data_IF_802968609650
#
_entry.id   IF_802968609650
#
_cell.length_a   1.000
_cell.length_b   1.000
_cell.length_c   1.000
_cell.angle_alpha   90.00
_cell.angle_beta   90.00
_cell.angle_gamma   90.00
#
_symmetry.space_group_name_H-M   'P 1'
#
loop_
_entity.id
_entity.type
_entity.pdbx_description
1 polymer ?
#
# COMPACT_ATOMS: atom_id res chain seq x y z
N UNK A 1 19.47 4.56 -3.11
CA UNK A 1 18.26 4.51 -3.80
C UNK A 1 18.65 5.14 -5.16
N UNK A 2 18.49 5.00 -6.67
CA UNK A 2 18.53 5.65 -8.01
C UNK A 2 17.09 5.82 -7.94
N UNK A 3 16.96 7.61 -8.09
CA UNK A 3 15.43 8.01 -8.32
C UNK A 3 15.23 8.14 -9.63
N UNK A 4 14.16 7.94 -10.79
CA UNK A 4 14.03 8.62 -12.37
C UNK A 4 12.71 8.09 -12.27
N UNK A 5 12.61 8.47 -13.85
CA UNK A 5 11.27 8.12 -14.53
C UNK A 5 11.57 6.65 -15.12
N UNK A 6 10.11 6.37 -15.37
CA UNK A 6 10.04 5.31 -15.96
C UNK A 6 8.70 5.55 -17.06
N UNK A 7 8.64 4.88 -18.20
CA UNK A 7 7.28 4.24 -18.93
C UNK A 7 6.72 3.08 -18.50
N UNK A 8 5.93 3.33 -17.75
CA UNK A 8 5.33 2.27 -17.46
C UNK A 8 4.06 1.74 -18.77
N UNK A 9 3.98 1.24 -19.26
CA UNK A 9 3.28 1.31 -20.69
C UNK A 9 3.25 2.60 -21.22
N UNK A 10 1.97 3.40 -21.57
CA UNK A 10 1.90 4.80 -21.67
C UNK A 10 2.08 6.20 -20.74
N UNK A 11 2.38 5.21 -19.01
CA UNK A 11 1.71 6.04 -18.14
C UNK A 11 3.66 6.82 -17.78
N UNK A 12 3.55 7.65 -17.64
CA UNK A 12 5.18 7.91 -17.12
C UNK A 12 4.87 7.95 -15.18
N UNK A 13 6.16 7.28 -14.68
CA UNK A 13 6.16 7.06 -13.21
C UNK A 13 7.34 7.44 -12.88
N UNK A 14 7.24 7.90 -11.56
CA UNK A 14 8.31 8.13 -10.72
C UNK A 14 8.24 6.80 -9.84
N UNK A 15 9.78 6.67 -9.76
CA UNK A 15 10.51 5.34 -8.89
C UNK A 15 11.39 5.40 -8.53
N UNK A 16 11.73 4.83 -7.04
CA UNK A 16 13.31 4.89 -7.04
C UNK A 16 13.61 3.42 -6.23
N UNK A 17 14.75 3.15 -6.98
CA UNK A 17 15.22 1.65 -7.10
C UNK A 17 16.70 1.85 -6.43
N UNK A 18 16.86 0.26 -5.72
CA UNK A 18 17.89 0.19 -4.94
C UNK A 18 19.19 -0.51 -6.00
N UNK A 19 18.64 -0.94 -7.21
CA UNK A 19 19.41 -1.73 -7.97
C UNK A 19 20.19 -3.03 -7.26
N UNK A 20 20.31 -3.45 -6.35
CA UNK A 20 20.56 -4.15 -5.66
C UNK A 20 20.00 -5.22 -4.78
N UNK A 21 20.37 -6.67 -5.15
CA UNK A 21 19.71 -8.31 -4.23
C UNK A 21 19.25 -9.09 -5.18
N UNK A 22 19.54 -10.05 -4.98
CA UNK A 22 18.65 -11.01 -6.01
C UNK A 22 17.00 -11.02 -5.68
N UNK A 23 16.94 -11.01 -4.50
CA UNK A 23 14.98 -10.96 -4.36
C UNK A 23 14.98 -9.43 -4.46
N UNK A 24 13.28 -9.26 -5.29
CA UNK A 24 12.91 -8.01 -5.29
C UNK A 24 11.50 -8.01 -4.44
N UNK A 25 11.65 -6.54 -3.14
CA UNK A 25 10.04 -6.12 -3.21
C UNK A 25 10.30 -5.11 -3.78
N UNK A 26 8.63 -4.39 -4.11
CA UNK A 26 8.25 -3.47 -4.62
C UNK A 26 6.91 -3.19 -3.64
N UNK A 27 7.05 -1.74 -3.12
CA UNK A 27 6.53 -1.14 -2.39
C UNK A 27 5.52 -0.42 -2.77
N UNK A 28 4.21 -0.70 -2.35
CA UNK A 28 3.29 0.57 -3.39
C UNK A 28 2.31 1.66 -1.70
N UNK A 29 2.24 2.31 -1.90
CA UNK A 29 1.98 3.54 -1.09
C UNK A 29 0.57 3.26 -0.93
N UNK A 30 0.05 4.06 0.39
CA UNK A 30 -1.62 4.15 0.45
C UNK A 30 -2.63 5.55 0.18
N UNK A 31 -3.26 5.63 0.20
CA UNK A 31 -4.46 6.79 -0.61
C UNK A 31 -4.07 8.15 0.13
N UNK A 32 -3.75 9.16 -0.52
CA UNK A 32 -2.98 10.62 -0.26
C UNK A 32 -1.05 10.48 -0.10
N UNK A 33 -0.54 9.33 0.09
CA UNK A 33 0.81 9.23 -0.02
C UNK A 33 1.06 9.19 -1.14
N UNK A 34 2.69 9.24 -1.07
CA UNK A 34 3.90 9.00 -1.81
C UNK A 34 4.89 7.99 -2.02
N UNK A 35 5.77 7.79 -2.86
CA UNK A 35 7.00 6.66 -2.49
C UNK A 35 7.81 7.12 -1.44
N UNK A 36 7.74 8.50 -1.08
CA UNK A 36 8.47 8.97 0.31
C UNK A 36 7.94 8.54 1.29
N UNK A 37 6.87 7.78 1.45
CA UNK A 37 6.44 7.41 2.99
C UNK A 37 7.65 6.35 3.49
N UNK A 38 8.09 5.62 2.58
CA UNK A 38 8.74 4.73 2.61
C UNK A 38 10.01 4.68 2.44
N UNK A 39 10.62 6.01 3.17
CA UNK A 39 11.88 6.76 3.57
C UNK A 39 13.10 6.36 4.06
N UNK A 40 12.34 6.32 5.33
CA UNK A 40 12.69 5.60 6.49
C UNK A 40 12.84 4.27 6.71
N UNK A 41 11.81 3.33 5.76
CA UNK A 41 11.37 1.65 5.92
C UNK A 41 12.55 1.39 4.73
N UNK A 42 13.02 1.55 3.61
CA UNK A 42 14.17 1.29 2.76
C UNK A 42 15.04 0.97 3.28
N UNK A 43 16.27 2.04 4.13
CA UNK A 43 17.17 1.53 4.34
C UNK A 43 17.29 0.69 5.62
N UNK A 44 16.32 -0.19 6.11
CA UNK A 44 16.11 -0.91 7.16
C UNK A 44 16.18 -2.68 6.00
N UNK A 45 15.88 -2.52 4.40
CA UNK A 45 15.42 -3.71 3.33
C UNK A 45 16.39 -3.97 2.46
N UNK A 46 17.10 -2.44 2.07
CA UNK A 46 17.45 -2.79 0.49
C UNK A 46 19.14 -3.46 0.98
N UNK A 47 19.91 -3.16 2.24
CA UNK A 47 20.95 -4.34 2.39
C UNK A 47 20.90 -5.33 1.72
N UNK A 48 19.65 -6.36 2.40
CA UNK A 48 18.99 -7.91 1.96
C UNK A 48 18.55 -7.93 0.74
N UNK A 49 17.49 -7.11 0.00
CA UNK A 49 16.92 -7.27 -1.06
C UNK A 49 16.82 -5.75 -2.08
N UNK A 50 16.39 -6.21 -3.25
CA UNK A 50 16.19 -5.34 -4.28
C UNK A 50 15.22 -4.40 -3.79
N UNK A 51 15.07 -3.59 -3.25
CA UNK A 51 13.70 -2.41 -3.20
C UNK A 51 13.19 -1.55 -4.14
N UNK A 52 12.09 -1.60 -4.62
CA UNK A 52 11.39 -0.36 -5.48
C UNK A 52 10.65 -0.59 -4.60
N UNK A 53 10.51 1.35 -4.74
CA UNK A 53 9.31 2.14 -4.69
C UNK A 53 8.86 3.14 -5.73
N UNK A 54 7.43 3.47 -5.80
CA UNK A 54 6.96 3.70 -7.01
C UNK A 54 5.75 4.88 -6.51
N UNK A 55 6.02 6.01 -7.38
CA UNK A 55 4.32 6.92 -7.33
C UNK A 55 3.45 6.04 -8.23
N UNK A 56 2.28 5.75 -7.43
CA UNK A 56 1.47 5.16 -8.07
C UNK A 56 0.77 6.53 -9.07
N UNK A 57 -0.33 6.33 -10.35
CA UNK A 57 -0.92 6.96 -10.75
C UNK A 57 -1.46 8.33 -10.17
N UNK A 58 -1.27 9.24 -10.30
CA UNK A 58 -2.05 10.33 -9.68
C UNK A 58 -1.43 11.24 -8.15
N UNK A 59 -0.86 10.52 -7.98
CA UNK A 59 0.20 10.37 -6.94
C UNK A 59 1.96 10.82 -6.97
N UNK A 60 2.13 11.43 -5.98
CA UNK A 60 3.64 12.15 -5.88
C UNK A 60 3.73 12.70 -7.03
N UNK A 61 4.73 12.60 -7.58
CA UNK A 61 5.08 13.16 -8.83
C UNK A 61 5.06 12.33 -10.21
N UNK A 62 3.75 11.29 -10.46
CA UNK A 62 3.28 10.23 -10.98
C UNK A 62 2.80 10.91 -11.78
N UNK A 63 2.36 11.12 -13.64
CA UNK A 63 1.52 11.21 -14.28
C UNK A 63 -0.10 10.62 -14.38
N UNK A 64 -1.18 11.99 -14.00
CA UNK A 64 -2.69 11.51 -13.88
C UNK A 64 -3.23 11.41 -15.09
N UNK A 65 -3.46 9.75 -15.20
CA UNK A 65 -4.16 9.62 -16.90
C UNK A 65 -5.62 8.50 -15.87
N UNK A 66 -6.45 9.87 -17.01
CA UNK A 66 -7.69 9.24 -17.25
C UNK A 66 -8.57 9.61 -15.98
N UNK A 67 -9.74 9.27 -16.21
CA UNK A 67 -10.87 9.83 -15.13
C UNK A 67 -11.37 9.17 -13.30
N UNK A 68 -11.03 7.74 -13.84
CA UNK A 68 -11.27 6.43 -12.78
C UNK A 68 -9.61 5.39 -12.47
N UNK A 69 -9.09 5.57 -11.91
CA UNK A 69 -7.91 4.54 -11.65
C UNK A 69 -8.54 3.06 -10.77
N UNK A 70 -9.09 2.73 -11.50
CA UNK A 70 -9.18 1.33 -11.30
C UNK A 70 -8.38 0.65 -10.85
N UNK A 71 -8.56 -0.49 -9.79
CA UNK A 71 -7.44 -1.41 -9.44
C UNK A 71 -6.50 -2.35 -10.35
N UNK A 72 -7.78 -2.90 -11.43
CA UNK A 72 -6.80 -3.06 -12.27
C UNK A 72 -6.19 -2.44 -13.13
N UNK A 73 -6.54 -1.04 -13.49
CA UNK A 73 -5.89 -0.29 -14.38
C UNK A 73 -4.39 0.09 -13.26
N UNK A 74 -4.26 0.41 -12.32
CA UNK A 74 -3.13 -0.17 -11.27
C UNK A 74 -2.34 -1.38 -11.40
N UNK A 75 -2.98 -2.23 -11.28
CA UNK A 75 -2.08 -3.43 -11.62
C UNK A 75 -1.66 -3.77 -12.92
N UNK A 76 -2.08 -3.25 -13.96
CA UNK A 76 -1.45 -3.15 -15.38
C UNK A 76 -0.49 -1.98 -15.74
N UNK A 77 -0.54 -1.07 -14.77
CA UNK A 77 0.69 -0.19 -14.43
C UNK A 77 1.76 -0.88 -13.80
N UNK A 78 1.59 -1.03 -12.74
CA UNK A 78 2.14 -2.08 -12.01
C UNK A 78 3.32 -3.07 -12.74
N UNK A 79 2.90 -3.74 -13.55
CA UNK A 79 3.24 -4.89 -14.31
C UNK A 79 3.86 -4.40 -15.18
N UNK A 80 3.85 -3.28 -16.09
CA UNK A 80 4.51 -2.32 -17.26
C UNK A 80 5.94 -1.82 -16.41
N UNK A 81 5.62 -1.12 -15.28
CA UNK A 81 6.59 -0.65 -14.59
C UNK A 81 7.85 -1.51 -13.87
N UNK A 82 7.14 -2.70 -13.60
CA UNK A 82 8.21 -4.25 -13.49
C UNK A 82 9.03 -4.68 -15.07
N UNK A 83 8.47 -4.62 -15.67
CA UNK A 83 8.78 -4.90 -17.00
C UNK A 83 9.99 -3.92 -17.70
N UNK A 84 9.12 -2.73 -17.48
CA UNK A 84 10.14 -1.51 -17.67
C UNK A 84 12.18 -1.67 -17.03
N UNK A 85 11.44 -1.96 -15.52
CA UNK A 85 12.62 -2.16 -14.82
C UNK A 85 13.73 -3.83 -15.01
N UNK A 86 13.38 -4.33 -15.61
CA UNK A 86 13.56 -5.42 -16.01
C UNK A 86 13.73 -6.75 -14.74
N UNK A 87 12.61 -6.55 -14.09
CA UNK A 87 12.17 -7.49 -12.84
C UNK A 87 10.68 -8.54 -12.85
N UNK A 88 11.54 -9.31 -13.22
CA UNK A 88 10.65 -10.79 -13.57
C UNK A 88 9.61 -11.43 -12.36
N UNK A 89 9.96 -11.13 -11.57
CA UNK A 89 9.50 -11.80 -10.10
C UNK A 89 9.76 -10.43 -9.24
N UNK A 90 8.45 -10.43 -7.99
CA UNK A 90 8.70 -10.16 -6.83
C UNK A 90 7.92 -10.19 -6.00
N UNK A 91 8.45 -9.92 -4.58
CA UNK A 91 7.64 -10.00 -3.34
C UNK A 91 6.66 -8.34 -3.62
N UNK A 92 5.24 -8.24 -3.83
CA UNK A 92 4.73 -6.87 -3.47
C UNK A 92 3.97 -6.71 -2.33
N UNK A 93 4.65 -5.54 -1.87
CA UNK A 93 3.99 -4.94 -0.54
C UNK A 93 3.11 -3.72 -0.99
N UNK A 94 1.60 -3.88 -0.49
CA UNK A 94 0.64 -2.60 -0.68
C UNK A 94 0.16 -2.22 0.64
N UNK A 95 0.33 -1.04 0.94
CA UNK A 95 -0.24 -0.64 2.15
C UNK A 95 -1.50 0.39 1.95
N UNK A 96 -2.58 0.03 2.78
CA UNK A 96 -3.94 0.57 2.56
C UNK A 96 -4.21 0.69 1.01
N UNK A 97 -4.59 1.48 0.24
CA UNK A 97 -5.39 1.43 -1.29
C UNK A 97 -3.98 0.46 -1.87
N UNK A 98 -2.99 0.98 -1.57
CA UNK A 98 -1.70 0.04 -2.09
C UNK A 98 -1.57 -1.56 -2.43
N UNK A 99 -2.37 -1.83 -1.66
CA UNK A 99 -2.94 -3.46 -1.03
C UNK A 99 -4.00 -4.03 -1.57
N UNK A 100 -4.87 -2.48 -2.10
CA UNK A 100 -5.96 -3.17 -3.03
C UNK A 100 -5.15 -3.39 -4.40
N UNK A 101 -4.34 -2.54 -4.66
CA UNK A 101 -3.82 -2.68 -6.43
C UNK A 101 -3.18 -3.82 -6.59
N UNK A 102 -2.15 -4.27 -5.06
CA UNK A 102 -1.33 -5.55 -5.05
C UNK A 102 -2.26 -6.57 -5.45
N UNK A 103 -3.29 -6.63 -4.85
CA UNK A 103 -4.28 -7.89 -4.54
C UNK A 103 -4.97 -7.85 -6.36
N UNK A 104 -4.96 -6.56 -7.10
CA UNK A 104 -5.33 -6.82 -8.58
C UNK A 104 -4.68 -7.47 -9.28
N UNK A 105 -2.96 -6.73 -8.99
CA UNK A 105 -1.67 -7.57 -9.70
C UNK A 105 -1.95 -9.27 -9.29
N UNK A 106 -2.32 -9.66 -8.03
CA UNK A 106 -2.14 -11.10 -7.33
C UNK A 106 -3.36 -11.78 -8.36
N UNK A 107 -4.39 -11.45 -8.46
CA UNK A 107 -5.32 -11.82 -9.59
C UNK A 107 -4.63 -12.09 -11.08
N UNK A 108 -4.29 -10.36 -12.20
CA UNK A 108 -4.52 -10.67 -12.90
C UNK A 108 -3.30 -11.48 -13.25
N UNK A 109 -2.35 -10.91 -13.06
CA UNK A 109 -0.42 -11.80 -12.99
C UNK A 109 0.20 -12.29 -12.28
N UNK A 110 -0.47 -13.40 -11.61
CA UNK A 110 0.01 -13.78 -10.18
C UNK A 110 1.61 -14.56 -11.03
N UNK A 111 2.01 -14.59 -11.93
CA UNK A 111 3.18 -15.16 -12.22
C UNK A 111 4.18 -14.22 -12.34
N UNK A 112 4.29 -12.80 -12.06
CA UNK A 112 5.00 -12.43 -11.62
C UNK A 112 5.65 -11.92 -10.03
N UNK A 113 4.31 -13.14 -9.37
CA UNK A 113 4.81 -12.36 -7.83
C UNK A 113 5.48 -14.18 -7.12
N UNK A 114 5.85 -13.82 -6.55
CA UNK A 114 6.89 -14.37 -5.14
C UNK A 114 6.23 -14.48 -4.24
N UNK A 115 5.50 -13.62 -3.95
CA UNK A 115 4.29 -13.28 -2.62
C UNK A 115 3.92 -11.89 -2.79
N UNK A 116 2.81 -11.73 -2.10
CA UNK A 116 1.68 -10.49 -1.89
C UNK A 116 1.96 -10.15 -0.64
N UNK A 117 2.01 -8.98 0.16
CA UNK A 117 1.93 -8.27 1.44
C UNK A 117 1.09 -7.76 1.59
N UNK A 118 -0.07 -7.77 2.50
CA UNK A 118 -1.40 -6.52 2.70
C UNK A 118 -0.72 -5.80 4.17
N UNK A 119 -0.55 -4.69 4.31
CA UNK A 119 0.18 -3.83 5.22
C UNK A 119 -0.38 -3.15 5.26
N UNK A 120 -1.56 -3.14 6.23
CA UNK A 120 -2.65 -2.48 7.00
C UNK A 120 -3.52 -2.25 5.81
N UNK A 121 -3.82 -3.34 4.93
CA UNK A 121 -5.18 -3.70 3.86
C UNK A 121 -5.69 -4.75 4.02
N UNK A 122 -7.13 -4.60 3.16
CA UNK A 122 -8.04 -5.52 3.46
C UNK A 122 -8.67 -6.48 2.13
N UNK A 123 -8.84 -7.40 1.79
CA UNK A 123 -9.40 -8.10 0.68
C UNK A 123 -10.82 -7.72 0.25
N UNK A 124 -11.59 -6.94 1.40
CA UNK A 124 -12.84 -6.70 1.22
C UNK A 124 -13.41 -5.74 0.41
N UNK A 125 -14.61 -5.80 -0.30
CA UNK A 125 -15.29 -4.62 -1.39
C UNK A 125 -15.37 -3.21 -0.06
N UNK A 126 -15.44 -2.20 -0.82
CA UNK A 126 -16.44 -1.57 0.12
C UNK A 126 -17.51 -1.47 0.46
N UNK A 127 -17.61 -1.46 1.76
CA UNK A 127 -19.40 -1.46 2.10
C UNK A 127 -20.16 -0.08 1.69
N UNK A 128 -21.42 0.45 2.09
CA UNK A 128 -22.56 1.17 0.87
C UNK A 128 -21.74 2.50 1.90
N UNK A 129 -21.41 2.83 3.36
CA UNK A 129 -21.28 3.75 3.65
C UNK A 129 -20.11 4.21 3.59
N UNK A 130 -18.88 3.10 3.16
CA UNK A 130 -17.76 3.84 3.01
C UNK A 130 -17.51 4.19 1.29
N UNK A 131 -18.37 3.59 0.66
CA UNK A 131 -18.70 4.50 -1.46
C UNK A 131 -19.36 5.37 -0.81
N UNK A 132 -20.02 5.99 0.26
CA UNK A 132 -21.05 7.38 0.50
C UNK A 132 -19.80 7.83 0.71
N UNK A 133 -19.03 7.77 1.85
CA UNK A 133 -18.03 8.47 2.12
C UNK A 133 -16.96 8.84 1.19
N UNK A 134 -16.41 8.14 0.06
CA UNK A 134 -15.78 8.53 -0.43
C UNK A 134 -16.22 9.48 -1.79
N UNK A 135 -17.81 9.30 -2.10
CA UNK A 135 -18.00 10.08 -2.87
C UNK A 135 -18.53 11.55 -2.75
N UNK A 136 -18.71 11.62 -0.83
CA UNK A 136 -18.55 13.16 -0.39
C UNK A 136 -17.04 13.46 -0.45
N UNK A 137 -16.01 12.41 -0.32
CA UNK A 137 -14.63 13.46 -0.29
C UNK A 137 -14.15 14.23 -1.74
N UNK A 138 -14.80 13.06 -3.26
CA UNK A 138 -14.62 13.29 -3.99
C UNK A 138 -14.77 14.93 -4.85
N UNK A 139 -16.41 15.21 -3.99
CA UNK A 139 -17.50 15.94 -3.99
C UNK A 139 -16.66 17.25 -3.33
N UNK A 140 -15.69 17.23 -2.09
CA UNK A 140 -15.33 18.05 -1.21
C UNK A 140 -13.94 18.44 -2.10
N UNK A 141 -13.37 17.28 -2.84
CA UNK A 141 -11.89 17.47 -3.61
C UNK A 141 -12.51 19.07 -4.49
N UNK A 142 -13.60 18.14 -5.67
CA UNK A 142 -13.73 18.86 -6.74
C UNK A 142 -14.23 20.27 -6.18
N UNK A 143 -14.96 20.68 -4.90
CA UNK A 143 -15.12 21.67 -4.42
C UNK A 143 -13.78 22.77 -3.81
N UNK A 144 -13.02 22.13 -4.29
CA UNK A 144 -11.23 22.77 -3.62
C UNK A 144 -11.57 22.67 -2.36
N UNK A 145 -11.68 21.65 -1.40
CA UNK A 145 -11.96 21.97 0.43
C UNK A 145 -10.94 20.27 0.39
N UNK A 146 -9.84 20.23 -0.42
CA UNK A 146 -8.73 19.09 0.01
C UNK A 146 -8.46 19.62 1.19
N UNK A 147 -8.05 20.82 1.62
CA UNK A 147 -7.88 20.96 3.20
C UNK A 147 -8.12 20.35 4.15
N UNK A 148 -9.71 19.94 4.43
CA UNK A 148 -10.45 19.54 5.04
C UNK A 148 -9.73 18.04 5.30
N UNK A 149 -9.67 17.49 4.51
CA UNK A 149 -8.89 16.22 4.12
C UNK A 149 -7.71 16.13 4.58
N UNK A 150 -6.49 16.88 4.20
CA UNK A 150 -5.25 17.22 4.70
C UNK A 150 -5.09 17.30 5.97
N UNK A 151 -6.00 17.75 6.47
CA UNK A 151 -6.43 18.19 8.49
C UNK A 151 -6.81 16.99 9.05
N UNK A 152 -6.94 15.94 8.80
CA UNK A 152 -7.47 14.76 9.48
C UNK A 152 -7.01 13.13 9.00
N UNK A 153 -6.83 13.65 7.46
CA UNK A 153 -6.59 11.96 7.26
C UNK A 153 -5.32 11.67 7.92
N UNK A 154 -4.19 11.99 7.60
CA UNK A 154 -2.62 11.60 8.25
C UNK A 154 -2.79 11.45 10.00
N UNK A 155 -3.06 12.58 10.90
CA UNK A 155 -2.78 12.13 11.80
C UNK A 155 -4.06 10.59 12.13
N UNK A 156 -4.99 10.80 11.27
CA UNK A 156 -5.88 9.25 11.80
C UNK A 156 -5.35 7.87 11.30
N UNK A 157 -4.06 8.17 10.85
CA UNK A 157 -3.61 6.72 10.50
C UNK A 157 -2.74 6.21 11.81
N UNK A 158 -1.88 6.75 12.58
CA UNK A 158 -1.00 7.19 13.25
C UNK A 158 -2.28 6.30 14.66
N UNK A 159 -1.54 5.61 15.43
CA UNK A 159 -2.31 4.88 17.00
C UNK A 159 -1.96 6.81 17.35
N UNK A 160 -2.97 6.53 18.09
CA UNK A 160 -3.84 7.92 19.45
C UNK A 160 -1.94 8.59 19.86
N UNK A 161 -1.94 7.34 20.66
CA UNK A 161 -0.63 7.57 22.08
C UNK A 161 0.71 8.01 20.97
N UNK A 162 0.82 7.89 19.72
CA UNK A 162 1.74 8.08 18.56
C UNK A 162 2.09 9.06 18.12
N UNK A 163 0.89 9.61 18.23
CA UNK A 163 0.86 11.43 17.40
C UNK A 163 1.65 12.04 17.62
N UNK A 164 2.28 12.32 18.96
CA UNK A 164 3.06 13.48 19.49
C UNK A 164 4.07 12.81 18.78
N UNK A 165 5.02 11.73 19.22
CA UNK A 165 6.34 11.09 18.67
C UNK A 165 6.21 10.95 17.52
N UNK A 166 5.09 10.91 16.35
CA UNK A 166 5.03 10.95 14.42
C UNK A 166 4.63 12.43 14.47
N UNK A 167 4.98 13.79 15.16
CA UNK A 167 4.26 14.86 14.33
C UNK A 167 4.67 15.46 13.32
N UNK A 168 6.29 14.92 13.05
CA UNK A 168 7.14 15.18 11.99
C UNK A 168 6.19 14.69 10.70
N UNK A 169 6.10 13.49 11.07
CA UNK A 169 6.24 12.33 9.43
C UNK A 169 4.21 13.03 9.21
N UNK A 170 3.73 13.19 9.86
CA UNK A 170 2.29 13.44 10.00
C UNK A 170 1.99 15.56 9.32
N UNK A 171 3.41 16.15 9.89
CA UNK A 171 2.46 17.30 8.91
C UNK A 171 3.30 16.76 7.73
N UNK A 172 4.89 15.71 7.59
CA UNK A 172 4.67 15.62 6.05
C UNK A 172 3.64 15.41 4.76
N UNK A 173 3.64 14.28 5.59
CA UNK A 173 2.09 13.40 5.02
C UNK A 173 0.71 14.68 4.94
N UNK A 174 0.52 15.57 5.60
CA UNK A 174 -0.27 16.72 5.03
C UNK A 174 -0.06 17.59 4.32
N UNK A 175 1.22 17.82 4.21
CA UNK A 175 1.67 18.52 3.12
C UNK A 175 2.11 17.80 1.40
N UNK A 176 2.08 16.44 1.77
CA UNK A 176 1.76 15.31 0.41
C UNK A 176 0.49 15.63 0.25
N UNK A 177 -0.78 15.77 1.06
CA UNK A 177 -2.24 15.47 0.83
C UNK A 177 -2.06 17.22 -0.51
N UNK A 178 -1.35 18.21 0.21
CA UNK A 178 -1.72 19.71 -0.75
C UNK A 178 -1.11 19.73 -1.65
N UNK A 179 0.18 18.71 -2.12
CA UNK A 179 0.85 19.14 -3.57
C UNK A 179 0.09 18.21 -4.33
N UNK A 180 -0.41 16.99 -3.89
CA UNK A 180 -1.25 15.55 -4.67
C UNK A 180 -2.29 16.23 -5.59
N UNK A 181 -1.93 15.89 -6.68
CA UNK A 181 -3.21 16.69 -8.10
C UNK A 181 -4.60 16.20 -7.31
N UNK A 182 -5.68 17.47 -7.71
CA UNK A 182 -6.96 17.02 -7.53
C UNK A 182 -7.23 15.70 -8.39
N UNK A 183 -7.00 15.77 -9.09
CA UNK A 183 -7.68 14.48 -10.54
C UNK A 183 -7.34 13.31 -9.95
N UNK A 184 -5.52 13.18 -9.61
CA UNK A 184 -5.31 12.05 -9.20
C UNK A 184 -6.16 11.42 -8.06
N UNK A 185 -6.47 12.52 -7.01
CA UNK A 185 -7.10 12.14 -6.28
C UNK A 185 -8.79 11.65 -6.02
N UNK A 186 -9.03 12.60 -7.04
CA UNK A 186 -10.54 12.00 -7.58
C UNK A 186 -10.86 10.75 -8.52
N UNK A 187 -9.73 10.90 -9.45
CA UNK A 187 -9.44 9.22 -10.17
C UNK A 187 -9.04 8.29 -9.22
N UNK A 188 -8.69 8.09 -8.16
CA UNK A 188 -8.35 7.03 -7.06
C UNK A 188 -9.63 6.55 -6.47
N UNK A 189 -10.61 7.74 -5.78
CA UNK A 189 -11.40 7.61 -4.89
C UNK A 189 -11.97 7.15 -5.94
N UNK A 190 -12.51 7.27 -7.04
CA UNK A 190 -13.30 6.11 -8.02
C UNK A 190 -13.02 5.35 -7.89
N UNK A 191 -11.97 4.79 -8.32
CA UNK A 191 -11.04 3.31 -8.37
C UNK A 191 -11.41 2.43 -6.93
N UNK A 192 -11.40 3.37 -5.99
CA UNK A 192 -11.69 2.39 -4.87
C UNK A 192 -12.64 2.13 -4.51
N UNK A 193 -14.15 2.87 -4.89
CA UNK A 193 -14.86 3.07 -4.83
C UNK A 193 -15.93 1.35 -5.61
N UNK A 194 -15.03 1.82 -6.90
CA UNK A 194 -15.44 0.25 -7.31
C UNK A 194 -15.31 -1.00 -7.15
N UNK A 195 -14.10 -1.30 -6.66
CA UNK A 195 -13.39 -2.15 -6.56
C UNK A 195 -13.80 -3.25 -5.96
N UNK A 196 -14.03 -4.93 -6.73
CA UNK A 196 -14.48 -6.05 -6.35
C UNK A 196 -13.94 -6.51 -5.40
N UNK A 197 -14.84 -7.88 -4.56
CA UNK A 197 -14.60 -8.49 -3.83
C UNK A 197 -13.52 -9.40 -3.64
N UNK A 198 -12.29 -9.34 -3.28
CA UNK A 198 -11.06 -10.33 -4.12
C UNK A 198 -11.11 -11.37 -2.27
N UNK A 199 -11.68 -11.27 -1.89
CA UNK A 199 -12.06 -13.05 -0.81
C UNK A 199 -11.49 -14.20 -1.12
N UNK A 200 -12.62 -14.85 -2.47
CA UNK A 200 -12.47 -16.06 -2.82
C UNK A 200 -11.12 -16.13 -3.86
N UNK A 201 -11.07 -14.88 -4.62
CA UNK A 201 -9.78 -14.99 -5.71
C UNK A 201 -8.41 -15.48 -4.44
N UNK A 202 -8.04 -14.37 -3.37
CA UNK A 202 -6.98 -14.60 -2.55
C UNK A 202 -7.05 -16.10 -2.16
N UNK A 203 -8.15 -16.99 -1.77
CA UNK A 203 -8.48 -18.22 -1.05
C UNK A 203 -7.78 -18.98 -2.12
N UNK A 204 -8.11 -18.86 -3.08
CA UNK A 204 -7.83 -20.00 -4.38
C UNK A 204 -6.37 -19.27 -5.08
N UNK A 205 -5.47 -18.49 -4.61
CA UNK A 205 -4.08 -18.02 -5.06
C UNK A 205 -3.44 -19.37 -4.55
N UNK A 206 -2.46 -19.49 -5.63
CA UNK A 206 -0.90 -20.08 -4.79
C UNK A 206 -0.08 -19.40 -4.80
N UNK A 207 -0.28 -17.91 -4.67
CA UNK A 207 0.99 -16.58 -4.52
C UNK A 207 0.86 -16.88 -2.83
N UNK A 208 1.82 -17.18 -2.63
CA UNK A 208 2.42 -16.87 -0.78
C UNK A 208 2.20 -15.26 -0.42
N UNK A 209 1.14 -15.61 0.91
CA UNK A 209 0.44 -13.90 1.09
C UNK A 209 0.76 -13.63 3.04
N UNK A 210 0.69 -12.92 3.11
CA UNK A 210 1.10 -12.46 4.13
C UNK A 210 0.66 -10.81 4.87
N UNK A 211 0.07 -10.96 5.57
CA UNK A 211 -0.85 -10.05 6.30
C UNK A 211 -0.24 -9.10 7.41
N UNK A 212 0.26 -7.72 7.64
CA UNK A 212 0.84 -7.75 8.45
C UNK A 212 -0.42 -6.33 9.22
N UNK A 213 -0.72 -6.22 10.45
CA UNK A 213 -1.67 -5.24 10.82
C UNK A 213 -1.09 -4.91 12.33
N UNK A 214 -1.67 -3.76 12.52
CA UNK A 214 -1.63 -2.56 13.59
C UNK A 214 -2.62 -2.82 14.53
N UNK A 215 -2.55 -3.20 15.69
CA UNK A 215 -3.09 -3.45 16.60
C UNK A 215 -4.22 -2.39 16.81
N UNK A 216 -3.83 -1.09 16.77
CA UNK A 216 -4.32 0.17 17.14
C UNK A 216 -4.75 1.01 16.00
N UNK A 217 -5.16 0.23 15.00
CA UNK A 217 -5.28 0.81 13.31
C UNK A 217 -6.95 1.13 13.51
N UNK A 218 -6.72 2.65 12.89
CA UNK A 218 -8.28 3.36 13.76
C UNK A 218 -8.99 3.23 11.80
N UNK A 219 -8.74 2.88 10.88
CA UNK A 219 -8.95 2.41 9.50
C UNK A 219 -9.54 0.82 9.36
N UNK A 220 -8.71 -0.14 10.10
CA UNK A 220 -9.04 -1.57 10.37
C UNK A 220 -8.86 -1.86 11.42
N UNK A 221 -10.05 -1.59 12.44
CA UNK A 221 -9.91 -2.13 13.84
C UNK A 221 -9.16 -3.46 14.20
N UNK A 222 -8.84 -3.39 15.29
CA UNK A 222 -8.65 -5.32 15.46
C UNK A 222 -9.28 -6.50 15.60
N UNK A 223 -10.56 -6.18 15.42
CA UNK A 223 -11.47 -7.33 15.37
C UNK A 223 -12.18 -7.78 13.83
N UNK A 224 -12.06 -6.40 12.93
CA UNK A 224 -12.06 -6.71 11.53
C UNK A 224 -10.59 -7.19 10.86
N UNK A 225 -9.66 -7.06 12.01
CA UNK A 225 -8.05 -7.74 10.54
C UNK A 225 -8.46 -9.33 11.56
N UNK A 226 -8.71 -9.24 12.55
CA UNK A 226 -8.63 -10.62 13.07
C UNK A 226 -9.97 -11.35 12.18
N UNK A 227 -10.68 -11.07 11.73
CA UNK A 227 -12.02 -11.58 11.02
C UNK A 227 -11.88 -11.78 9.03
N UNK A 228 -10.51 -10.65 8.92
CA UNK A 228 -10.16 -10.97 7.77
C UNK A 228 -9.09 -12.51 7.76
N UNK A 229 -8.19 -12.31 8.89
CA UNK A 229 -6.91 -13.26 9.24
C UNK A 229 -7.41 -14.64 9.67
N UNK A 230 -8.76 -14.70 10.26
CA UNK A 230 -9.47 -16.34 10.28
C UNK A 230 -10.24 -16.44 8.84
N UNK A 231 -10.18 -15.96 7.88
CA UNK A 231 -10.92 -16.21 6.99
C UNK A 231 -10.05 -16.52 5.56
N UNK A 232 -8.68 -16.53 5.98
CA UNK A 232 -7.57 -17.05 4.88
C UNK A 232 -6.54 -16.97 5.83
N UNK A 233 -6.32 -18.64 6.37
CA UNK A 233 -5.96 -19.77 6.76
C UNK A 233 -4.55 -20.05 6.70
N UNK A 234 -4.57 -20.01 5.19
CA UNK A 234 -3.36 -20.28 4.40
C UNK A 234 -2.32 -18.89 4.27
N UNK A 235 -2.73 -17.92 4.38
CA UNK A 235 -2.06 -16.55 4.91
C UNK A 235 -0.98 -16.95 6.29
N UNK A 236 0.34 -15.97 6.05
CA UNK A 236 0.82 -15.85 7.33
C UNK A 236 0.23 -14.71 7.62
N UNK A 237 0.14 -14.05 9.31
CA UNK A 237 -0.64 -13.44 9.83
C UNK A 237 0.63 -12.72 11.02
N UNK A 238 1.24 -11.30 10.87
CA UNK A 238 1.63 -10.92 11.66
C UNK A 238 1.17 -9.38 12.35
N UNK A 239 1.82 -9.02 13.69
CA UNK A 239 0.84 -8.06 14.15
C UNK A 239 1.76 -7.42 14.93
N UNK A 240 1.63 -5.85 14.54
CA UNK A 240 2.44 -4.67 15.31
C UNK A 240 1.82 -4.11 16.75
N UNK A 241 2.03 -4.56 17.49
CA UNK A 241 1.13 -4.54 18.75
C UNK A 241 0.91 -2.86 19.22
N UNK A 242 2.06 -1.97 18.92
CA UNK A 242 1.73 -0.52 18.85
C UNK A 242 1.88 0.34 18.13
N UNK A 243 1.40 -0.19 17.01
CA UNK A 243 0.97 0.41 15.41
C UNK A 243 -0.50 0.47 15.35
N UNK A 244 -0.89 1.99 14.85
CA UNK A 244 -2.50 2.56 13.96
C UNK A 244 -2.00 1.61 12.45
N UNK A 245 -2.17 2.39 11.66
CA UNK A 245 -2.33 2.19 10.14
C UNK A 245 -0.88 2.28 9.73
N UNK A 246 -0.22 3.11 10.24
CA UNK A 246 1.42 3.39 9.37
C UNK A 246 2.19 2.41 10.22
N UNK A 247 2.22 1.31 10.36
CA UNK A 247 2.78 0.11 11.22
C UNK A 247 4.72 0.24 10.69
N UNK A 248 4.53 0.55 9.80
CA UNK A 248 6.26 0.40 8.80
C UNK A 248 7.14 2.36 9.43
N UNK A 249 6.25 2.69 9.82
CA UNK A 249 6.64 4.21 10.45
C UNK A 249 6.38 3.95 11.96
N UNK A 250 5.66 3.59 12.60
CA UNK A 250 5.30 3.02 14.51
C UNK A 250 6.28 2.16 14.90
N UNK A 251 6.59 0.96 14.07
CA UNK A 251 7.61 0.12 14.41
C UNK A 251 8.17 -0.35 13.23
N UNK A 252 9.26 0.69 12.84
CA UNK A 252 9.90 -0.20 11.35
C UNK A 252 10.75 -0.84 11.38
N UNK A 253 11.67 -1.59 12.61
CA UNK A 253 11.97 -2.44 12.81
C UNK A 253 11.55 -3.99 12.85
N UNK A 254 10.38 -3.90 13.68
CA UNK A 254 9.29 -5.28 13.83
C UNK A 254 8.86 -5.46 12.06
N UNK A 255 8.51 -4.16 11.69
CA UNK A 255 7.91 -4.65 9.80
C UNK A 255 9.22 -5.10 9.08
N UNK A 256 9.99 -4.44 9.44
CA UNK A 256 11.62 -4.72 8.82
C UNK A 256 11.28 -6.29 8.57
N UNK A 257 11.90 -6.77 9.69
CA UNK A 257 12.22 -8.08 10.14
C UNK A 257 10.83 -9.03 9.99
N UNK A 258 9.62 -8.65 9.99
CA UNK A 258 8.43 -9.40 9.80
C UNK A 258 8.57 -9.35 8.13
N UNK A 259 8.76 -8.83 7.58
CA UNK A 259 8.51 -8.62 5.94
C UNK A 259 10.19 -9.00 5.65
N UNK A 260 10.95 -9.07 5.65
CA UNK A 260 12.30 -10.03 5.36
C UNK A 260 12.69 -11.07 5.59
N UNK A 261 11.73 -11.92 6.85
CA UNK A 261 11.32 -13.18 6.96
C UNK A 261 10.50 -14.23 6.15
N UNK A 262 9.35 -13.18 5.80
CA UNK A 262 8.23 -13.44 4.80
C UNK A 262 9.22 -14.19 3.33
N UNK A 263 9.85 -12.81 2.70
CA UNK A 263 10.53 -12.79 1.55
C UNK A 263 11.84 -13.91 1.30
N UNK A 264 12.93 -14.23 2.66
CA UNK A 264 13.69 -15.28 2.32
C UNK A 264 12.86 -16.82 2.72
N UNK A 265 11.45 -16.40 3.01
CA UNK A 265 11.14 -17.66 3.60
C UNK A 265 11.56 -18.94 4.75
N UNK A 266 11.47 -18.22 5.82
CA UNK A 266 12.30 -18.18 6.93
C UNK A 266 11.50 -18.37 7.77
N UNK A 267 9.56 -18.57 6.86
CA UNK A 267 8.59 -18.74 7.37
C UNK A 267 8.43 -18.66 9.54
N UNK A 268 8.29 -17.91 10.21
CA UNK A 268 7.95 -17.87 11.53
C UNK A 268 6.56 -18.83 11.85
N UNK A 269 7.27 -20.19 12.21
CA UNK A 269 5.91 -20.76 12.79
C UNK A 269 4.86 -19.69 13.34
N UNK A 270 3.50 -20.29 13.38
CA UNK A 270 2.40 -19.11 13.77
C UNK A 270 2.53 -18.92 15.37
N UNK A 271 2.62 -17.72 15.48
CA UNK A 271 2.67 -17.55 17.00
C UNK A 271 1.67 -17.84 17.96
N UNK A 272 1.75 -18.97 18.32
CA UNK A 272 0.69 -20.17 18.81
C UNK A 272 0.13 -18.83 20.32
N UNK A 273 -1.16 -18.90 20.52
CA UNK A 273 -2.22 -18.85 21.68
C UNK A 273 -1.95 -17.55 22.42
#
# INVERSE_FOLDING_TARGET
MIEKFIMAGDTALHVCDSQQGERCVVLLHGYLESLLVWEDFVPLLYRSVRVVTLDLPGHGISEVKGEVHTMEYLAGVVRDALHALGIERCTLVGHSMGGYAALAVCELYPEILDGVVLFSSTPNPDSEQKRADRRREIDLVRAGKKDLIARIAPAAGFAEENRRRMSDYIEDLTEQVFVTEDAGIVALLGGMTERPDRNEMLRRSSVRQLFIFGRKDGYIPAETAEAIAAAHPQAEVAWLDDSGHMGFIEEPARAAEILLGFVNGDGQPPVGN
#
